data_IF_697859038506
#
_entry.id   IF_697859038506
#
_cell.length_a   1.000
_cell.length_b   1.000
_cell.length_c   1.000
_cell.angle_alpha   90.00
_cell.angle_beta   90.00
_cell.angle_gamma   90.00
#
_symmetry.space_group_name_H-M   'P 1'
#
loop_
_entity.id
_entity.type
_entity.pdbx_description
1 polymer ?
#
# COMPACT_ATOMS: atom_id res chain seq x y z
N UNK A 1 7.58 -7.88 -5.95
CA UNK A 1 6.47 -8.73 -4.57
C UNK A 1 7.10 -7.33 -3.62
N UNK A 2 6.25 -7.11 -2.45
CA UNK A 2 6.09 -6.18 -1.52
C UNK A 2 6.19 -7.11 0.06
N UNK A 3 7.30 -6.86 1.25
CA UNK A 3 6.84 -7.53 2.07
C UNK A 3 7.22 -6.39 3.26
N UNK A 4 6.05 -7.24 4.31
CA UNK A 4 6.36 -6.13 5.47
C UNK A 4 7.63 -7.13 6.73
N UNK A 5 7.78 -5.99 6.85
CA UNK A 5 9.10 -6.60 8.24
C UNK A 5 8.48 -5.86 9.73
N UNK A 6 7.60 -5.87 9.86
CA UNK A 6 6.91 -5.39 11.07
C UNK A 6 7.74 -4.89 12.14
N UNK A 7 8.98 -6.22 12.90
CA UNK A 7 9.77 -5.62 13.73
C UNK A 7 10.84 -4.61 13.60
N UNK A 8 11.20 -4.84 12.15
CA UNK A 8 12.39 -3.59 11.54
C UNK A 8 11.64 -2.07 11.30
N UNK A 9 10.11 -2.26 10.89
CA UNK A 9 9.58 -0.85 10.67
C UNK A 9 10.25 -0.88 9.29
N UNK A 10 9.86 -2.13 8.78
CA UNK A 10 10.59 -2.18 6.85
C UNK A 10 9.10 -2.85 6.20
N UNK A 11 9.32 -1.59 4.93
CA UNK A 11 8.93 -2.24 3.77
C UNK A 11 9.90 -3.01 2.86
N UNK A 12 10.07 -4.05 3.00
CA UNK A 12 10.67 -4.82 1.65
C UNK A 12 10.32 -4.82 -0.08
N UNK A 13 10.97 -3.96 -1.06
CA UNK A 13 10.35 -4.53 -2.07
C UNK A 13 10.98 -5.35 -3.26
N UNK A 14 10.68 -6.37 -3.71
CA UNK A 14 11.91 -7.07 -4.64
C UNK A 14 11.25 -7.19 -5.70
N UNK A 15 11.93 -7.67 -6.86
CA UNK A 15 11.41 -7.72 -7.92
C UNK A 15 10.52 -8.88 -8.45
N UNK A 16 8.99 -8.92 -9.35
CA UNK A 16 8.74 -10.28 -9.57
C UNK A 16 8.99 -10.97 -10.60
N UNK A 17 10.65 -10.94 -10.90
CA UNK A 17 10.98 -11.64 -12.16
C UNK A 17 12.16 -12.33 -11.29
N UNK A 18 12.69 -13.55 -11.86
CA UNK A 18 13.83 -14.40 -11.50
C UNK A 18 15.32 -13.02 -11.84
N UNK A 19 15.98 -13.42 -10.98
CA UNK A 19 15.80 -13.84 -9.59
C UNK A 19 15.77 -13.35 -8.39
N UNK A 20 14.39 -12.40 -8.05
CA UNK A 20 13.69 -11.82 -7.60
C UNK A 20 14.42 -10.92 -6.44
N UNK A 21 15.82 -9.67 -6.88
CA UNK A 21 16.18 -9.23 -6.15
C UNK A 21 15.61 -8.14 -5.73
N UNK A 22 15.96 -7.99 -4.48
CA UNK A 22 15.87 -7.07 -3.76
C UNK A 22 15.93 -5.68 -4.48
N UNK A 23 14.83 -5.19 -4.51
CA UNK A 23 14.96 -3.52 -5.21
C UNK A 23 14.78 -2.02 -4.05
N UNK A 24 14.56 -2.42 -3.03
CA UNK A 24 14.69 -0.93 -2.13
C UNK A 24 14.14 -1.65 -0.77
N UNK A 25 14.27 -0.81 0.08
CA UNK A 25 13.44 -0.64 1.63
C UNK A 25 13.05 0.53 1.98
N UNK A 26 12.24 0.63 2.35
CA UNK A 26 11.17 1.42 2.98
C UNK A 26 11.08 1.44 3.76
N UNK A 27 11.62 2.73 4.97
CA UNK A 27 11.26 2.75 6.60
C UNK A 27 9.94 3.60 6.55
N UNK A 28 9.32 3.13 8.18
CA UNK A 28 8.16 3.13 8.18
C UNK A 28 8.12 3.68 9.27
N UNK A 29 6.98 4.05 9.55
CA UNK A 29 6.90 4.85 11.16
C UNK A 29 6.58 4.04 12.65
N UNK A 30 6.04 2.47 12.15
CA UNK A 30 5.65 1.65 13.00
C UNK A 30 5.71 0.35 12.09
N UNK A 31 4.80 -0.63 13.01
CA UNK A 31 5.41 -2.25 12.62
C UNK A 31 3.97 -2.64 11.59
N UNK A 32 4.55 -2.46 10.17
CA UNK A 32 3.41 -3.23 9.51
C UNK A 32 3.57 -4.59 9.51
N UNK A 33 2.08 -5.13 9.53
CA UNK A 33 1.49 -6.22 9.70
C UNK A 33 1.30 -6.99 7.94
N UNK A 34 0.84 -5.49 7.14
CA UNK A 34 -0.09 -5.77 6.02
C UNK A 34 0.09 -4.40 4.84
N UNK A 35 -0.46 -4.92 3.44
CA UNK A 35 0.19 -3.83 2.43
C UNK A 35 -1.32 -4.42 1.70
N UNK A 36 -1.94 -2.86 1.40
CA UNK A 36 -2.79 -3.20 0.46
C UNK A 36 -2.82 -2.17 -0.60
N UNK A 37 -3.56 -2.26 -1.82
CA UNK A 37 -3.05 -1.42 -3.15
C UNK A 37 -4.43 -0.83 -3.82
N UNK A 38 -4.32 0.39 -4.03
CA UNK A 38 -5.55 1.08 -4.81
C UNK A 38 -5.85 0.36 -5.78
N UNK A 39 -7.46 -0.26 -6.61
CA UNK A 39 -7.65 -0.52 -7.75
C UNK A 39 -7.09 -0.51 -9.05
N UNK A 40 -6.40 0.89 -8.60
CA UNK A 40 -5.26 1.02 -10.43
C UNK A 40 -4.05 0.53 -9.64
N UNK A 41 -3.31 0.15 -8.72
CA UNK A 41 -1.87 -0.12 -8.21
C UNK A 41 -1.12 1.07 -8.00
N UNK A 42 -1.26 2.34 -8.07
CA UNK A 42 -0.75 3.29 -8.25
C UNK A 42 -0.05 3.75 -6.75
N UNK A 43 -1.05 3.31 -5.39
CA UNK A 43 -0.49 3.23 -4.33
C UNK A 43 -0.51 2.31 -3.19
N UNK A 44 0.07 2.19 -2.62
CA UNK A 44 0.38 1.16 -1.54
C UNK A 44 0.10 1.86 -0.37
N UNK A 45 -0.68 0.83 0.55
CA UNK A 45 -1.12 1.57 2.00
C UNK A 45 -0.57 0.27 2.48
N UNK A 46 0.37 1.17 4.07
CA UNK A 46 1.01 -0.08 4.52
C UNK A 46 0.09 0.17 5.76
N UNK A 47 -0.40 -0.65 7.02
CA UNK A 47 -0.85 -0.98 7.82
C UNK A 47 -0.91 -0.21 9.25
N UNK A 48 0.73 0.31 8.95
CA UNK A 48 1.42 1.45 9.94
C UNK A 48 1.26 3.04 9.92
N UNK A 49 0.26 2.75 8.60
CA UNK A 49 -0.57 4.24 8.11
C UNK A 49 -0.14 5.20 6.94
N UNK A 50 0.91 4.23 6.39
CA UNK A 50 1.56 5.19 4.99
C UNK A 50 0.67 5.42 3.74
N UNK A 51 0.72 5.90 3.04
CA UNK A 51 0.09 6.23 1.41
C UNK A 51 1.47 6.38 0.87
N UNK A 52 2.26 5.26 0.19
CA UNK A 52 3.07 5.01 -0.45
C UNK A 52 3.02 4.86 -2.06
N UNK A 53 3.48 5.85 -2.87
CA UNK A 53 3.54 5.71 -4.49
C UNK A 53 4.18 4.61 -4.97
N UNK A 54 3.60 3.42 -5.10
CA UNK A 54 3.80 2.23 -5.84
C UNK A 54 5.56 2.42 -6.80
N UNK A 55 5.16 2.91 -7.73
CA UNK A 55 6.16 3.38 -8.70
C UNK A 55 7.52 3.67 -8.13
N UNK A 56 7.15 5.01 -7.93
CA UNK A 56 8.57 6.00 -7.16
C UNK A 56 9.46 5.09 -5.89
N UNK A 57 8.33 4.55 -5.19
CA UNK A 57 8.86 3.70 -3.19
C UNK A 57 8.59 5.00 -2.25
N UNK A 58 7.98 6.10 -2.71
CA UNK A 58 8.20 7.51 -1.84
C UNK A 58 6.72 7.30 -1.17
N UNK A 59 7.03 7.53 0.22
CA UNK A 59 5.76 7.83 1.13
C UNK A 59 5.07 9.59 0.98
N UNK A 60 3.97 9.18 0.50
CA UNK A 60 3.62 10.57 0.18
C UNK A 60 2.91 11.22 1.26
N UNK A 61 1.99 10.48 2.23
CA UNK A 61 1.35 10.92 3.12
C UNK A 61 1.33 10.11 3.95
N UNK A 62 0.80 10.14 5.41
CA UNK A 62 0.42 9.39 6.71
C UNK A 62 -1.29 9.55 7.06
N UNK A 63 -1.95 9.01 6.68
CA UNK A 63 -3.10 8.56 7.52
C UNK A 63 -3.56 8.84 8.85
N UNK A 64 -4.09 10.78 9.18
CA UNK A 64 -4.45 10.76 10.01
C UNK A 64 -6.10 11.24 10.34
N UNK A 65 -6.44 11.04 11.72
CA UNK A 65 -8.04 11.30 12.04
C UNK A 65 -7.79 13.17 12.23
N UNK A 66 -9.52 13.25 12.48
CA UNK A 66 -9.43 14.98 12.39
C UNK A 66 -8.35 15.88 13.87
N UNK A 67 -7.98 14.77 14.37
CA UNK A 67 -7.14 15.19 15.49
C UNK A 67 -5.51 15.02 15.67
N UNK A 68 -5.12 14.87 14.19
CA UNK A 68 -4.14 14.71 13.84
C UNK A 68 -3.05 13.35 14.29
N UNK A 69 -4.09 12.36 15.23
CA UNK A 69 -3.30 11.39 15.19
C UNK A 69 -3.27 9.99 14.33
N UNK A 70 -2.20 9.40 14.37
CA UNK A 70 -1.95 8.83 13.22
C UNK A 70 -3.36 7.29 13.44
N UNK A 71 -3.58 7.15 12.34
CA UNK A 71 -4.54 5.90 12.04
C UNK A 71 -3.62 4.66 11.02
N UNK A 72 -3.70 3.40 11.79
CA UNK A 72 -3.16 2.31 11.59
C UNK A 72 -4.44 1.40 11.35
N UNK A 73 -4.34 0.46 10.31
CA UNK A 73 -5.51 -0.53 10.28
C UNK A 73 -4.52 -1.76 9.17
N UNK A 74 -4.95 -2.92 9.77
CA UNK A 74 -4.28 -4.00 9.05
C UNK A 74 -5.15 -4.20 8.03
N UNK A 75 -6.40 -3.60 7.79
CA UNK A 75 -7.15 -4.22 6.57
C UNK A 75 -7.95 -2.92 6.06
N UNK A 76 -7.89 -2.27 5.23
CA UNK A 76 -8.45 -1.14 4.49
C UNK A 76 -8.99 -1.93 3.45
N UNK A 77 -10.26 -1.08 2.75
CA UNK A 77 -10.92 -1.24 1.06
C UNK A 77 -11.07 -0.01 0.84
N UNK A 78 -10.68 0.50 -0.33
CA UNK A 78 -11.08 1.71 -1.22
C UNK A 78 -12.48 1.18 -1.73
N UNK A 79 -13.28 2.43 -1.48
CA UNK A 79 -14.60 2.26 -2.19
C UNK A 79 -14.95 3.34 -3.12
N UNK A 80 -15.34 2.96 -4.43
CA UNK A 80 -15.56 4.45 -5.40
C UNK A 80 -16.72 4.56 -5.62
N UNK A 81 -16.85 5.69 -5.09
CA UNK A 81 -18.00 6.21 -4.94
C UNK A 81 -18.64 7.54 -6.54
N UNK A 82 -19.89 6.99 -7.19
CA UNK A 82 -20.19 7.78 -8.17
C UNK A 82 -21.79 8.40 -7.55
N UNK A 83 -22.13 9.51 -8.01
CA UNK A 83 -23.41 10.12 -7.39
C UNK A 83 -23.85 9.57 -5.81
N UNK A 84 -22.78 9.55 -5.05
CA UNK A 84 -23.20 9.09 -3.80
C UNK A 84 -23.22 7.58 -3.79
N UNK A 85 -23.78 6.42 -4.49
CA UNK A 85 -23.06 4.89 -4.32
C UNK A 85 -21.99 4.72 -4.84
N UNK A 86 -22.40 3.76 -3.65
CA UNK A 86 -20.56 2.70 -4.02
C UNK A 86 -21.23 2.13 -5.70
N UNK A 87 -19.82 1.82 -6.55
CA UNK A 87 -19.95 1.59 -7.85
C UNK A 87 -18.69 0.41 -8.07
N UNK A 88 -17.68 0.59 -7.28
CA UNK A 88 -16.62 -0.74 -7.26
C UNK A 88 -15.67 -0.44 -5.56
N UNK A 89 -15.55 -1.81 -5.35
CA UNK A 89 -14.88 -1.95 -4.39
C UNK A 89 -13.09 -2.44 -4.67
N UNK A 90 -11.91 -1.64 -4.06
CA UNK A 90 -11.08 -2.39 -4.00
C UNK A 90 -10.86 -3.67 -3.22
N UNK A 91 -9.32 -4.49 -3.28
CA UNK A 91 -9.58 -5.49 -2.25
C UNK A 91 -8.50 -5.73 -1.21
N UNK A 92 -9.51 -6.08 -0.25
CA UNK A 92 -8.33 -6.29 1.31
C UNK A 92 -6.96 -6.58 0.92
N UNK A 93 -7.14 -7.49 -0.03
CA UNK A 93 -5.74 -8.34 0.15
C UNK A 93 -4.49 -7.51 -0.78
N UNK A 94 -3.39 -7.77 -0.38
CA UNK A 94 -2.25 -7.11 -1.04
C UNK A 94 -1.80 -6.90 -2.68
N UNK A 95 -3.03 -7.52 -3.08
CA UNK A 95 -2.82 -8.04 -4.83
C UNK A 95 -2.20 -6.67 -5.59
N UNK A 96 -1.10 -6.73 -6.20
CA UNK A 96 -0.48 -5.70 -7.06
C UNK A 96 -1.48 -5.45 -8.62
N UNK A 97 -2.30 -4.58 -8.44
CA UNK A 97 -2.90 -4.75 -9.82
C UNK A 97 -2.41 -3.47 -11.27
N UNK A 98 -0.91 -3.56 -10.82
CA UNK A 98 -1.05 -2.35 -11.98
C UNK A 98 -0.92 -3.02 -13.00
N UNK A 99 -1.70 -2.50 -13.91
CA UNK A 99 -1.70 -2.74 -15.70
C UNK A 99 -0.17 -2.82 -16.42
N UNK A 100 -0.11 -4.45 -16.55
CA UNK A 100 1.20 -4.29 -17.20
C UNK A 100 0.77 -3.57 -18.99
N UNK A 101 1.40 -2.53 -19.07
CA UNK A 101 1.14 -1.66 -20.31
C UNK A 101 1.15 -2.53 -21.27
N UNK A 102 -0.32 -2.58 -21.88
CA UNK A 102 -0.87 -3.75 -22.65
C UNK A 102 -2.11 -4.42 -22.73
N UNK A 103 -2.59 -4.00 -21.65
CA UNK A 103 -3.81 -4.53 -21.79
C UNK A 103 -5.19 -4.11 -21.65
#
# INVERSE_FOLDING_TARGET
IWVCDGVNMRMHVFSAEAPYQQLTTIALRDMPGWVTFTIDGQYAYASSGEVIHAKTRKILYLLQDEHYNTVCSEKMVEIFLQDGKATKAGDQFGLGRLPVAGD
#
